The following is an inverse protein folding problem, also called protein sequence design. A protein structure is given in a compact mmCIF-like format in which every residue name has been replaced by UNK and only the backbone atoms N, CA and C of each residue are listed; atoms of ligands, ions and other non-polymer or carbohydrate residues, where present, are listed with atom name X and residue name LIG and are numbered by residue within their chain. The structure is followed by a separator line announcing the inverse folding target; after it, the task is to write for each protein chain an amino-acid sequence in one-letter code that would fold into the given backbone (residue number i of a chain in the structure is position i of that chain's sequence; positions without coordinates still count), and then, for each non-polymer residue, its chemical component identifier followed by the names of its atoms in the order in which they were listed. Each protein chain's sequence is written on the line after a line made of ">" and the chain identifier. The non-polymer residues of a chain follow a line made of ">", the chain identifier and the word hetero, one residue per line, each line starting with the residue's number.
data_IF_461336581293
#
_entry.id   IF_461336581293
#
_cell.length_a   1.000
_cell.length_b   1.000
_cell.length_c   1.000
_cell.angle_alpha   90.00
_cell.angle_beta   90.00
_cell.angle_gamma   90.00
#
_symmetry.space_group_name_H-M   'P 1'
#
loop_
_entity.id
_entity.type
_entity.pdbx_description
1 polymer ?
#
# COMPACT_ATOMS: atom_id res chain seq x y z
N UNK A 1 -0.03 -7.49 -17.28
CA UNK A 1 -0.24 -6.98 -16.08
C UNK A 1 -0.37 -5.53 -16.40
N UNK A 2 -1.55 -5.21 -16.21
CA UNK A 2 -1.46 -3.47 -16.59
C UNK A 2 -0.80 -2.76 -15.71
N UNK A 3 -0.54 -3.23 -14.01
CA UNK A 3 0.36 -2.24 -13.44
C UNK A 3 1.63 -2.91 -13.02
N UNK A 4 2.23 -3.66 -13.54
CA UNK A 4 3.17 -4.60 -13.47
C UNK A 4 4.55 -3.93 -12.97
N UNK A 5 4.42 -2.37 -14.12
CA UNK A 5 5.57 -1.40 -13.44
C UNK A 5 5.31 -0.55 -12.07
N UNK A 6 4.41 0.04 -11.52
CA UNK A 6 4.13 0.37 -10.85
C UNK A 6 4.33 -0.26 -9.42
N UNK A 7 3.82 -1.80 -9.79
CA UNK A 7 3.91 -2.82 -8.82
C UNK A 7 5.22 -3.09 -8.40
N UNK A 8 6.09 -3.64 -9.11
CA UNK A 8 7.11 -3.18 -9.03
C UNK A 8 8.01 -2.47 -8.69
N UNK A 9 7.70 -1.10 -8.57
CA UNK A 9 8.45 -0.03 -8.03
C UNK A 9 8.02 -0.23 -6.72
N UNK A 10 6.64 -0.10 -6.76
CA UNK A 10 6.40 -0.38 -4.98
C UNK A 10 6.87 -1.49 -4.21
N UNK A 11 7.13 -2.32 -4.76
CA UNK A 11 7.69 -3.98 -3.99
C UNK A 11 9.34 -3.10 -3.52
N UNK A 12 10.02 -2.53 -5.09
CA UNK A 12 11.43 -2.25 -4.74
C UNK A 12 11.20 -0.89 -3.09
N UNK A 13 10.54 -0.06 -3.26
CA UNK A 13 10.30 0.62 -1.95
C UNK A 13 10.11 0.29 -0.93
N UNK A 14 9.12 -1.08 -0.35
CA UNK A 14 9.36 -1.86 0.41
C UNK A 14 10.41 -2.13 1.19
N UNK A 15 10.85 -2.89 -0.22
CA UNK A 15 12.54 -3.48 0.47
C UNK A 15 13.35 -2.91 1.27
N UNK A 16 13.52 -1.43 0.38
CA UNK A 16 14.71 -0.59 0.64
C UNK A 16 13.73 0.06 2.09
N UNK A 17 12.92 -0.18 2.30
CA UNK A 17 12.00 0.88 3.60
C UNK A 17 11.82 2.18 3.08
N UNK A 18 11.70 2.29 1.94
CA UNK A 18 11.19 4.02 1.21
C UNK A 18 9.98 4.20 1.37
N UNK A 19 9.49 4.25 2.50
CA UNK A 19 8.08 4.34 2.28
C UNK A 19 7.69 5.08 3.90
N UNK A 20 6.45 5.48 4.04
CA UNK A 20 6.02 6.17 4.92
C UNK A 20 4.68 6.06 5.11
N UNK A 21 4.08 5.69 6.53
CA UNK A 21 2.78 5.35 6.86
C UNK A 21 2.16 7.09 7.50
N UNK A 22 0.97 6.67 6.64
CA UNK A 22 -0.27 7.99 7.58
C UNK A 22 0.04 7.64 9.43
N UNK A 23 -0.92 8.84 9.43
CA UNK A 23 -1.26 9.03 10.73
C UNK A 23 -2.84 8.17 10.70
N UNK A 24 -3.45 8.36 10.05
CA UNK A 24 -4.56 7.52 9.57
C UNK A 24 -4.53 6.00 9.08
N UNK A 25 -3.42 5.49 8.43
CA UNK A 25 -3.34 4.37 8.11
C UNK A 25 -2.45 3.83 9.64
N UNK A 26 -1.89 3.92 9.94
CA UNK A 26 -1.01 3.64 11.52
C UNK A 26 -2.71 3.43 12.49
N UNK A 27 -3.56 4.18 12.44
CA UNK A 27 -4.54 4.35 13.49
C UNK A 27 -5.37 2.84 13.19
N UNK A 28 -5.94 3.14 11.60
CA UNK A 28 -6.68 1.78 11.38
C UNK A 28 -5.91 0.52 11.52
N UNK A 29 -4.42 0.58 11.23
CA UNK A 29 -3.99 -0.92 11.39
C UNK A 29 -3.60 -1.32 13.32
N UNK A 30 -3.59 -0.31 13.82
CA UNK A 30 -3.57 -0.78 15.40
C UNK A 30 -5.27 -0.99 15.29
N UNK A 31 -6.19 -0.19 15.12
CA UNK A 31 -7.63 -1.00 15.37
C UNK A 31 -7.74 -2.37 14.85
N UNK A 32 -7.41 -2.94 13.50
CA UNK A 32 -7.20 -4.35 12.95
C UNK A 32 -6.11 -5.14 13.87
N UNK A 33 -5.47 -4.95 14.19
CA UNK A 33 -4.16 -5.57 14.95
C UNK A 33 -2.79 -6.17 13.76
N UNK A 34 -3.17 -5.18 12.89
CA UNK A 34 -2.04 -5.30 12.10
C UNK A 34 -1.05 -4.78 12.38
N UNK A 35 0.32 -5.34 11.67
CA UNK A 35 1.65 -4.81 11.98
C UNK A 35 2.10 -4.38 10.30
N UNK A 36 3.44 -3.17 10.51
CA UNK A 36 3.83 -3.00 9.39
C UNK A 36 4.14 -4.05 8.40
N UNK A 37 4.91 -4.60 8.55
CA UNK A 37 5.29 -6.27 8.26
C UNK A 37 4.18 -6.48 7.48
N UNK A 38 3.02 -7.11 8.11
CA UNK A 38 1.60 -7.07 7.28
C UNK A 38 1.61 -6.80 6.08
N UNK A 39 1.34 -5.13 6.09
CA UNK A 39 1.54 -4.48 4.89
C UNK A 39 2.65 -4.77 3.89
N UNK A 40 3.78 -4.47 4.71
CA UNK A 40 4.95 -4.64 3.83
C UNK A 40 4.59 -6.20 2.99
N UNK A 41 4.57 -7.06 3.49
CA UNK A 41 3.99 -8.53 3.21
C UNK A 41 2.75 -8.66 1.90
N UNK A 42 1.66 -8.06 2.18
CA UNK A 42 0.71 -7.58 1.25
C UNK A 42 0.94 -7.11 0.16
N UNK A 43 2.18 -6.20 0.00
CA UNK A 43 2.31 -5.29 -1.09
C UNK A 43 3.32 -6.19 -1.88
N UNK A 44 4.36 -7.14 -1.51
CA UNK A 44 5.01 -8.36 -1.92
C UNK A 44 4.47 -9.06 -2.74
N UNK A 45 3.37 -9.21 -2.14
CA UNK A 45 2.84 -10.98 -2.35
C UNK A 45 1.50 -10.35 -3.06
N UNK A 46 1.20 -9.54 -2.52
CA UNK A 46 -0.34 -9.28 -3.44
C UNK A 46 -0.20 -8.75 -4.96
N UNK A 47 -1.19 -7.95 -5.01
CA UNK A 47 -1.70 -7.46 -6.27
C UNK A 47 -2.44 -5.85 -6.23
N UNK A 48 -2.21 -5.36 -7.21
CA UNK A 48 -3.07 -4.00 -7.64
C UNK A 48 -4.39 -4.63 -8.52
N UNK A 49 -5.54 -4.29 -7.28
CA UNK A 49 -7.22 -4.09 -7.72
C UNK A 49 -8.13 -3.54 -8.23
N UNK A 50 -7.05 -1.73 -7.82
CA UNK A 50 -7.70 -0.89 -8.17
C UNK A 50 -6.94 0.44 -8.47
N UNK A 51 -7.01 1.14 -9.74
CA UNK A 51 -6.30 2.59 -9.49
C UNK A 51 -7.73 3.71 -9.44
N UNK A 52 -7.06 4.66 -8.63
CA UNK A 52 -7.83 5.85 -8.87
C UNK A 52 -6.90 7.35 -8.95
N UNK A 53 -7.44 7.74 -9.71
CA UNK A 53 -6.76 9.17 -10.33
C UNK A 53 -7.29 10.52 -10.02
N UNK A 54 -7.01 11.28 -9.39
CA UNK A 54 -7.71 12.59 -8.77
C UNK A 54 -7.54 13.63 -9.87
N UNK A 55 -8.96 14.02 -10.19
CA UNK A 55 -9.09 15.13 -11.23
C UNK A 55 -8.15 16.28 -11.06
N UNK A 56 -7.75 16.54 -9.83
CA UNK A 56 -7.71 18.53 -9.62
C UNK A 56 -6.14 17.96 -9.97
N UNK A 57 -5.37 17.06 -8.91
CA UNK A 57 -3.95 16.74 -9.22
C UNK A 57 -2.95 16.28 -10.51
N UNK A 58 -4.12 15.56 -10.75
CA UNK A 58 -3.88 13.83 -11.74
C UNK A 58 -2.55 13.20 -11.05
N UNK A 59 -2.86 13.09 -9.29
CA UNK A 59 -2.02 12.04 -8.37
C UNK A 59 -2.80 10.22 -8.54
N UNK A 60 -2.27 9.86 -8.93
CA UNK A 60 -2.65 8.04 -8.68
C UNK A 60 -2.60 7.71 -7.48
N UNK A 61 -3.66 7.28 -6.49
CA UNK A 61 -3.48 6.35 -6.38
C UNK A 61 -4.38 4.59 -6.33
N UNK A 62 -3.29 4.17 -5.73
CA UNK A 62 -3.42 2.38 -5.99
C UNK A 62 -4.00 1.75 -4.50
N UNK A 63 -4.93 0.58 -4.99
CA UNK A 63 -5.57 -0.22 -3.87
C UNK A 63 -4.95 -1.71 -3.94
N UNK A 64 -4.32 -1.96 -3.02
CA UNK A 64 -3.60 -3.33 -3.21
C UNK A 64 -4.21 -4.60 -2.27
N UNK A 65 -4.80 -5.37 -2.56
CA UNK A 65 -4.47 -7.09 -1.59
C UNK A 65 -4.02 -7.43 -1.72
N UNK A 66 -3.98 -8.14 -0.72
CA UNK A 66 -2.49 -8.79 -0.27
C UNK A 66 -2.83 -9.56 0.86
N UNK A 67 -2.16 -11.06 1.28
CA UNK A 67 -2.28 -11.63 2.50
C UNK A 67 -1.32 -11.50 3.11
N UNK A 68 -1.52 -11.25 4.73
CA UNK A 68 -0.62 -11.30 5.37
C UNK A 68 0.53 -12.12 6.04
N UNK A 69 -0.22 -13.51 5.60
CA UNK A 69 0.85 -14.64 6.03
C UNK A 69 0.34 -15.01 7.24
N UNK A 70 -0.67 -14.59 7.89
CA UNK A 70 -0.86 -14.72 9.38
C UNK A 70 -2.16 -14.10 9.96
N UNK A 71 -1.94 -13.25 9.47
CA UNK A 71 -3.38 -12.07 9.80
C UNK A 71 -4.47 -12.13 8.69
N UNK A 72 -4.59 -12.88 7.62
CA UNK A 72 -6.06 -12.85 6.39
C UNK A 72 -5.42 -11.95 5.62
N UNK A 73 -6.16 -11.56 4.92
CA UNK A 73 -6.02 -10.69 3.78
C UNK A 73 -6.17 -9.26 4.75
N UNK A 74 -5.51 -7.96 3.73
CA UNK A 74 -5.32 -6.94 3.96
C UNK A 74 -5.42 -6.23 2.87
N UNK A 75 -5.75 -5.11 2.88
CA UNK A 75 -6.17 -4.14 1.71
C UNK A 75 -5.61 -3.09 1.87
N UNK A 76 -4.79 -1.78 1.35
CA UNK A 76 -3.74 -0.87 1.64
C UNK A 76 -3.95 0.09 0.17
N UNK A 77 -4.01 1.38 0.18
CA UNK A 77 -4.21 2.12 -0.48
C UNK A 77 -3.28 3.24 -0.31
N UNK A 78 -2.37 3.08 -1.53
CA UNK A 78 -0.65 3.94 -1.70
C UNK A 78 -0.76 4.94 -2.78
N UNK A 79 0.05 5.50 -2.42
CA UNK A 79 0.78 6.64 -3.61
C UNK A 79 2.29 6.44 -3.93
N UNK A 80 2.61 7.69 -4.62
CA UNK A 80 3.89 7.99 -4.46
C UNK A 80 4.23 9.28 -4.19
N UNK A 81 5.09 9.82 -2.82
CA UNK A 81 4.75 11.30 -2.15
C UNK A 81 6.11 11.79 -3.31
N UNK A 82 6.46 13.27 -3.35
CA UNK A 82 6.91 14.17 -4.52
C UNK A 82 8.17 13.57 -4.05
N UNK A 83 8.67 13.31 -3.39
CA UNK A 83 10.00 12.90 -2.93
C UNK A 83 10.43 11.03 -3.33
N UNK A 84 9.85 10.75 -4.15
CA UNK A 84 9.45 9.55 -4.72
C UNK A 84 9.46 8.38 -3.48
N UNK A 85 9.12 8.82 -2.28
CA UNK A 85 8.61 7.80 -1.49
C UNK A 85 7.23 7.44 -1.61
N UNK A 86 7.19 6.05 -1.29
CA UNK A 86 5.42 5.35 -1.41
C UNK A 86 5.30 5.55 -0.36
N UNK A 87 3.31 5.94 0.27
CA UNK A 87 2.98 6.38 1.01
C UNK A 87 1.73 5.81 1.23
N UNK A 88 2.07 5.34 2.42
CA UNK A 88 0.85 4.08 2.84
C UNK A 88 -0.54 4.76 3.21
N UNK A 89 -1.15 4.82 2.44
CA UNK A 89 -2.61 6.14 3.34
C UNK A 89 -3.56 5.36 4.06
N UNK A 90 -4.09 4.29 3.69
CA UNK A 90 -5.47 3.59 4.33
C UNK A 90 -4.77 2.11 4.29
N UNK A 91 -5.48 1.65 5.24
CA UNK A 91 -5.17 0.19 5.82
C UNK A 91 -6.69 -0.47 6.40
N UNK A 92 -6.98 -1.44 5.49
CA UNK A 92 -8.06 -2.17 5.79
C UNK A 92 -8.19 -3.77 5.84
N UNK A 93 -8.73 -4.71 6.84
CA UNK A 93 -8.99 -5.77 6.53
C UNK A 93 -10.25 -6.17 5.46
N UNK A 94 -9.96 -7.31 4.59
CA UNK A 94 -10.67 -8.02 3.77
C UNK A 94 -11.46 -8.73 4.21
#
# INVERSE_FOLDING_TARGET
>A
MPYARVLKRMRDAVRAGNYVVTIHADEEMDDDGFLVEDVERAILCGEIVHRQTEATTGQSKYVIHGDTGGRGLLGVVTSFGCSGKLVFITVFAI
#
